data_IF_263916713130
#
_entry.id   IF_263916713130
#
_cell.length_a   1.000
_cell.length_b   1.000
_cell.length_c   1.000
_cell.angle_alpha   90.00
_cell.angle_beta   90.00
_cell.angle_gamma   90.00
#
_symmetry.space_group_name_H-M   'P 1'
#
loop_
_entity.id
_entity.type
_entity.pdbx_description
1 polymer ?
#
# COMPACT_ATOMS: atom_id res chain seq x y z
N UNK A 1 10.92 11.88 13.80
CA UNK A 1 10.03 10.67 13.28
C UNK A 1 10.60 9.94 13.09
N UNK A 2 10.38 8.47 13.93
CA UNK A 2 11.01 6.97 14.01
C UNK A 2 11.01 6.52 13.15
N UNK A 3 12.68 5.95 12.44
CA UNK A 3 12.17 5.48 11.40
C UNK A 3 12.47 3.61 11.40
N UNK A 4 11.59 2.80 10.77
CA UNK A 4 11.05 1.24 11.12
C UNK A 4 12.24 0.08 10.32
N UNK A 5 12.69 -0.37 10.66
CA UNK A 5 13.58 -1.64 9.54
C UNK A 5 12.61 -2.74 9.46
N UNK A 6 12.58 -3.58 8.63
CA UNK A 6 11.88 -4.81 8.45
C UNK A 6 11.84 -5.88 9.52
N UNK A 7 12.84 -5.40 10.56
CA UNK A 7 12.45 -6.38 11.56
C UNK A 7 11.62 -6.20 12.88
N UNK A 8 11.55 -4.51 12.82
CA UNK A 8 10.46 -4.02 13.57
C UNK A 8 9.31 -3.94 13.27
N UNK A 9 9.33 -4.48 11.83
CA UNK A 9 8.00 -4.97 10.77
C UNK A 9 7.24 -6.44 11.45
N UNK A 10 8.71 -7.49 11.26
CA UNK A 10 7.89 -8.63 11.50
C UNK A 10 7.61 -8.75 13.34
N UNK A 11 8.22 -7.66 14.05
CA UNK A 11 7.93 -8.37 15.44
C UNK A 11 6.60 -6.99 16.08
N UNK A 12 5.98 -5.87 14.94
CA UNK A 12 5.15 -5.53 15.99
C UNK A 12 4.15 -5.86 16.06
N UNK A 13 3.95 -5.90 17.32
CA UNK A 13 2.34 -6.06 18.25
C UNK A 13 1.47 -5.17 18.15
N UNK A 14 1.29 -3.90 17.07
CA UNK A 14 0.78 -2.49 17.09
C UNK A 14 -0.70 -2.73 16.32
N UNK A 15 -1.71 -2.32 16.97
CA UNK A 15 -3.37 -2.49 16.12
C UNK A 15 -3.16 -2.56 14.68
N UNK A 16 -1.93 -1.07 14.40
CA UNK A 16 -2.32 -1.50 12.84
C UNK A 16 -0.84 -1.19 12.44
N UNK A 17 -0.34 -2.27 11.36
CA UNK A 17 0.80 -2.44 10.91
C UNK A 17 0.93 -1.80 9.61
N UNK A 18 0.92 -0.43 9.24
CA UNK A 18 0.77 0.34 8.03
C UNK A 18 2.22 1.36 8.29
N UNK A 19 3.00 0.72 6.96
CA UNK A 19 4.37 1.64 6.85
C UNK A 19 4.54 1.78 5.75
N UNK A 20 5.71 3.06 5.59
CA UNK A 20 5.77 3.82 3.80
C UNK A 20 7.09 3.74 3.64
N UNK A 21 6.97 3.31 2.59
CA UNK A 21 8.57 3.23 1.88
C UNK A 21 8.60 4.72 1.21
N UNK A 22 9.26 5.63 1.74
CA UNK A 22 9.33 6.97 0.51
C UNK A 22 10.21 6.44 -0.28
N UNK A 23 10.03 6.99 -1.43
CA UNK A 23 11.25 7.27 -2.56
C UNK A 23 10.99 7.65 -4.15
N UNK A 24 11.81 8.63 -4.54
CA UNK A 24 11.18 8.94 -5.49
C UNK A 24 11.09 7.82 -7.14
N UNK A 25 10.33 8.23 -8.14
CA UNK A 25 9.97 7.49 -9.37
C UNK A 25 10.73 6.69 -10.12
N UNK A 26 12.56 7.22 -9.84
CA UNK A 26 13.31 6.82 -10.17
C UNK A 26 13.93 5.82 -9.29
N UNK A 27 13.92 5.37 -8.30
CA UNK A 27 14.66 4.94 -7.16
C UNK A 27 13.24 3.55 -6.63
N UNK A 28 12.05 3.75 -7.34
CA UNK A 28 11.16 3.03 -7.72
C UNK A 28 11.63 1.24 -7.47
N UNK A 29 12.06 1.56 -8.45
CA UNK A 29 12.71 -0.10 -9.09
C UNK A 29 13.87 -0.61 -8.22
N UNK A 30 14.31 0.38 -7.63
CA UNK A 30 15.71 -0.58 -6.42
C UNK A 30 15.06 -0.26 -5.42
N UNK A 31 14.06 0.29 -4.71
CA UNK A 31 13.13 -0.30 -3.29
C UNK A 31 12.45 -1.53 -3.65
N UNK A 32 11.19 -1.78 -5.13
CA UNK A 32 10.86 -3.25 -5.20
C UNK A 32 11.89 -4.26 -5.20
N UNK A 33 13.08 -3.99 -5.40
CA UNK A 33 14.23 -5.16 -5.98
C UNK A 33 14.53 -5.38 -4.18
N UNK A 34 15.01 -4.36 -3.47
CA UNK A 34 15.31 -4.30 -2.27
C UNK A 34 14.34 -4.96 -1.37
N UNK A 35 12.96 -4.88 -1.35
CA UNK A 35 12.08 -5.60 -0.84
C UNK A 35 12.08 -6.59 -1.38
N UNK A 36 11.93 -7.59 -2.52
CA UNK A 36 12.31 -8.80 -2.75
C UNK A 36 13.69 -9.33 -2.38
N UNK A 37 15.01 -9.14 -2.60
CA UNK A 37 15.45 -9.32 -1.81
C UNK A 37 15.75 -9.90 -0.22
N UNK A 38 14.73 -8.94 0.27
CA UNK A 38 14.06 -9.13 1.58
C UNK A 38 13.13 -10.69 1.94
N UNK A 39 12.49 -11.39 0.68
CA UNK A 39 11.43 -12.21 0.28
C UNK A 39 10.08 -11.28 0.59
N UNK A 40 9.97 -10.25 0.43
CA UNK A 40 8.94 -9.40 0.58
C UNK A 40 8.12 -9.30 -0.78
N UNK A 41 6.62 -9.55 -1.05
CA UNK A 41 6.10 -9.31 -1.95
C UNK A 41 5.20 -8.04 -2.43
N UNK A 42 5.84 -7.26 -3.50
CA UNK A 42 5.13 -6.55 -4.01
C UNK A 42 4.53 -6.16 -5.04
N UNK A 43 3.14 -5.64 -4.74
CA UNK A 43 1.84 -5.87 -5.98
C UNK A 43 2.00 -4.30 -6.50
N UNK A 44 1.96 -4.25 -7.79
CA UNK A 44 1.43 -3.50 -8.83
C UNK A 44 -0.03 -3.15 -8.62
N UNK A 45 -0.45 -2.34 -8.05
CA UNK A 45 -2.23 -2.58 -7.16
C UNK A 45 -2.59 -1.62 -8.36
N UNK A 46 -2.49 -0.48 -9.17
CA UNK A 46 -2.73 -0.31 -10.08
C UNK A 46 -3.13 -0.94 -11.47
N UNK A 47 -1.66 -1.68 -11.75
CA UNK A 47 -1.80 -3.15 -13.43
C UNK A 47 -2.92 -3.70 -12.41
N UNK A 48 -3.26 -4.34 -11.55
CA UNK A 48 -3.87 -5.64 -10.97
C UNK A 48 -5.28 -5.01 -10.96
N UNK A 49 -5.32 -3.84 -10.93
CA UNK A 49 -6.72 -3.29 -11.09
C UNK A 49 -7.53 -2.93 -12.14
N UNK A 50 -6.69 -2.69 -12.80
CA UNK A 50 -6.80 -2.13 -14.13
C UNK A 50 -7.40 -3.54 -14.70
N UNK A 51 -6.57 -4.39 -14.82
CA UNK A 51 -6.51 -5.69 -15.64
C UNK A 51 -7.86 -6.18 -15.11
N UNK A 52 -8.32 -6.07 -13.80
CA UNK A 52 -9.45 -6.74 -13.63
C UNK A 52 -10.56 -6.41 -13.83
N UNK A 53 -10.64 -4.66 -13.74
CA UNK A 53 -11.91 -3.99 -14.48
C UNK A 53 -11.90 -3.58 -15.77
N UNK A 54 -10.67 -4.28 -16.51
CA UNK A 54 -10.94 -4.03 -18.10
C UNK A 54 -11.79 -5.58 -18.73
N UNK A 55 -11.52 -6.59 -17.47
CA UNK A 55 -12.46 -7.77 -17.77
C UNK A 55 -13.62 -7.53 -16.77
N UNK A 56 -14.04 -6.81 -16.89
CA UNK A 56 -15.54 -6.86 -16.13
C UNK A 56 -16.96 -6.48 -17.49
N UNK A 57 -17.54 -7.46 -17.16
CA UNK A 57 -18.64 -7.25 -18.63
C UNK A 57 -19.67 -6.28 -18.21
N UNK A 58 -19.67 -5.83 -16.93
CA UNK A 58 -20.74 -4.82 -15.97
C UNK A 58 -20.13 -3.88 -14.86
N UNK A 59 -20.44 -3.40 -14.76
CA UNK A 59 -19.57 -1.78 -14.02
C UNK A 59 -20.71 -1.31 -12.66
N UNK A 60 -21.95 -2.11 -12.86
CA UNK A 60 -23.15 -1.33 -12.03
C UNK A 60 -22.57 -1.85 -10.61
N UNK A 61 -22.36 -2.61 -10.11
CA UNK A 61 -21.23 -2.91 -8.93
C UNK A 61 -19.50 -2.61 -8.64
N UNK A 62 -19.03 -1.73 -9.72
CA UNK A 62 -17.51 -1.45 -9.76
C UNK A 62 -17.38 -1.36 -8.47
N UNK A 63 -17.68 -0.58 -7.78
CA UNK A 63 -17.39 -0.05 -5.93
C UNK A 63 -16.52 -1.32 -5.34
N UNK A 64 -17.54 -2.13 -5.78
CA UNK A 64 -17.90 -3.06 -4.60
C UNK A 64 -16.73 -4.57 -5.12
N UNK A 65 -17.21 -4.65 -6.01
CA UNK A 65 -16.08 -5.43 -6.80
C UNK A 65 -14.73 -4.96 -7.04
N UNK A 66 -14.00 -4.09 -7.13
CA UNK A 66 -12.83 -4.04 -6.56
C UNK A 66 -12.31 -3.61 -5.56
N UNK A 67 -13.56 -3.46 -4.55
CA UNK A 67 -13.07 -3.71 -3.18
C UNK A 67 -12.56 -4.83 -2.66
N UNK A 68 -14.14 -5.88 -2.84
CA UNK A 68 -13.42 -7.21 -2.67
C UNK A 68 -12.47 -7.74 -3.20
N UNK A 69 -11.74 -7.29 -4.79
CA UNK A 69 -10.79 -7.63 -5.88
C UNK A 69 -9.13 -7.43 -5.33
N UNK A 70 -9.54 -5.89 -4.65
CA UNK A 70 -8.19 -5.20 -4.05
C UNK A 70 -8.04 -6.36 -2.70
N UNK A 71 -8.78 -6.12 -1.82
CA UNK A 71 -8.62 -7.30 -0.48
C UNK A 71 -8.48 -8.75 -0.45
N UNK A 72 -8.78 -9.46 -1.62
CA UNK A 72 -8.13 -10.62 -2.13
C UNK A 72 -6.95 -10.66 -2.81
N UNK A 73 -6.65 -9.64 -3.31
CA UNK A 73 -4.81 -10.04 -3.72
C UNK A 73 -3.99 -9.23 -3.04
N UNK A 74 -4.53 -8.53 -1.76
CA UNK A 74 -3.61 -8.40 -0.84
C UNK A 74 -3.38 -9.35 -0.02
N UNK A 75 -4.78 -10.39 0.67
CA UNK A 75 -4.71 -11.33 1.24
C UNK A 75 -4.22 -12.87 0.68
N UNK A 76 -4.00 -12.48 -0.28
CA UNK A 76 -3.57 -13.47 -1.55
C UNK A 76 -1.56 -13.81 -1.92
N UNK A 77 -1.12 -12.64 -1.52
CA UNK A 77 0.13 -12.07 -1.79
C UNK A 77 0.82 -12.28 -0.45
N UNK A 78 0.10 -11.74 0.72
CA UNK A 78 0.88 -11.57 1.86
C UNK A 78 1.30 -12.58 2.91
N UNK A 79 2.67 -12.49 2.56
CA UNK A 79 3.32 -13.46 3.22
C UNK A 79 4.19 -13.57 4.59
N UNK A 80 4.58 -14.36 5.39
CA UNK A 80 5.78 -14.43 6.32
C UNK A 80 7.36 -13.66 6.00
N UNK A 81 8.09 -13.30 6.53
CA UNK A 81 9.14 -13.62 5.98
C UNK A 81 10.13 -14.79 6.79
N UNK A 82 10.21 -15.59 6.36
CA UNK A 82 11.23 -17.21 6.99
C UNK A 82 10.03 -17.74 7.72
N UNK A 83 8.89 -17.64 7.68
CA UNK A 83 7.67 -18.39 8.44
C UNK A 83 7.40 -17.29 9.54
N UNK A 84 8.01 -16.34 10.20
CA UNK A 84 8.17 -15.40 11.33
C UNK A 84 7.51 -14.59 11.79
N UNK A 85 7.07 -14.32 12.95
CA UNK A 85 6.33 -12.71 12.92
C UNK A 85 4.79 -12.92 11.79
N UNK A 86 4.49 -11.60 11.42
CA UNK A 86 3.77 -10.62 11.09
C UNK A 86 3.52 -11.34 9.62
N UNK A 87 2.68 -11.68 9.03
CA UNK A 87 2.19 -11.87 7.59
C UNK A 87 2.74 -10.43 7.06
N UNK A 88 3.24 -10.14 5.57
CA UNK A 88 3.93 -8.93 5.11
C UNK A 88 3.05 -8.71 3.96
N UNK A 89 3.28 -7.51 2.99
CA UNK A 89 3.41 -7.18 1.33
C UNK A 89 3.05 -5.60 1.34
N UNK A 90 3.90 -5.57 0.37
CA UNK A 90 4.30 -4.56 -0.11
C UNK A 90 3.15 -4.28 -1.59
N UNK A 91 2.74 -2.27 -1.64
CA UNK A 91 1.67 -1.97 -2.30
C UNK A 91 2.60 -1.14 -3.55
N UNK A 92 2.58 -0.67 -4.36
CA UNK A 92 2.66 0.98 -5.13
C UNK A 92 1.87 1.06 -5.94
N UNK A 93 2.35 2.17 -6.70
CA UNK A 93 0.97 2.47 -7.74
C UNK A 93 -0.28 2.72 -7.41
N UNK A 94 -0.90 3.09 -6.72
CA UNK A 94 -2.18 3.28 -5.89
C UNK A 94 -2.81 4.28 -6.41
N UNK A 95 -2.70 4.41 -7.44
CA UNK A 95 -3.11 5.81 -7.95
C UNK A 95 -4.89 5.29 -8.44
N UNK A 96 -5.18 4.50 -8.74
CA UNK A 96 -6.24 3.87 -9.44
C UNK A 96 -7.17 3.71 -8.37
N UNK A 97 -7.08 3.31 -6.85
CA UNK A 97 -7.45 3.51 -5.82
C UNK A 97 -8.67 4.81 -5.22
N UNK A 98 -7.11 6.04 -6.11
CA UNK A 98 -8.14 6.94 -5.79
C UNK A 98 -8.84 7.69 -6.83
N UNK A 99 -8.93 6.93 -7.72
CA UNK A 99 -10.09 7.28 -8.88
C UNK A 99 -11.81 8.11 -8.47
N UNK A 100 -12.16 8.90 -8.96
CA UNK A 100 -13.52 9.54 -8.05
C UNK A 100 -14.68 8.49 -8.64
N UNK A 101 -14.70 8.07 -9.68
CA UNK A 101 -15.30 6.74 -10.61
C UNK A 101 -15.36 5.58 -9.71
N UNK A 102 -14.86 5.19 -9.05
CA UNK A 102 -14.63 3.91 -8.25
C UNK A 102 -15.33 4.18 -6.59
N UNK A 103 -15.01 5.47 -6.82
CA UNK A 103 -16.01 5.58 -4.72
C UNK A 103 -15.59 4.87 -3.30
N UNK A 104 -13.69 4.92 -3.97
CA UNK A 104 -13.19 4.14 -2.70
C UNK A 104 -12.82 4.87 -1.62
N UNK A 105 -13.21 4.24 -0.54
CA UNK A 105 -12.73 4.49 0.42
C UNK A 105 -11.08 3.70 0.67
N UNK A 106 -9.96 4.19 -0.38
CA UNK A 106 -8.84 2.97 -0.36
C UNK A 106 -8.29 3.02 0.78
N UNK A 107 -7.97 4.68 1.82
CA UNK A 107 -7.06 4.72 3.25
C UNK A 107 -7.95 3.49 3.99
N UNK A 108 -9.20 3.72 4.05
CA UNK A 108 -10.29 2.65 5.32
C UNK A 108 -9.82 1.21 4.65
N UNK A 109 -9.34 0.62 3.41
CA UNK A 109 -9.22 -0.64 2.98
C UNK A 109 -7.97 -0.83 3.68
N UNK A 110 -6.88 -0.05 3.27
CA UNK A 110 -5.39 -0.50 3.81
C UNK A 110 -5.57 -0.36 4.91
N UNK A 111 -6.12 0.73 5.88
CA UNK A 111 -6.53 0.68 7.41
C UNK A 111 -6.54 -0.99 7.61
N UNK A 112 -8.12 -1.40 7.31
CA UNK A 112 -8.49 -2.55 8.12
C UNK A 112 -7.61 -3.78 7.66
N UNK A 113 -6.81 -3.65 6.38
CA UNK A 113 -6.25 -4.96 5.84
C UNK A 113 -4.98 -4.41 6.74
N UNK A 114 -4.12 -3.62 7.18
CA UNK A 114 -2.80 -3.40 8.08
C UNK A 114 -3.63 -3.79 9.34
N UNK A 115 -4.64 -4.08 10.28
CA UNK A 115 -4.99 -5.08 11.12
C UNK A 115 -4.39 -6.13 11.19
N UNK A 116 -4.42 -6.96 9.99
CA UNK A 116 -4.28 -8.39 10.25
C UNK A 116 -3.07 -8.93 9.44
N UNK A 117 -2.07 -7.95 8.64
CA UNK A 117 -1.11 -8.07 8.44
C UNK A 117 -0.17 -6.71 8.14
N UNK A 118 1.20 -7.28 7.90
CA UNK A 118 1.40 -5.65 7.80
C UNK A 118 1.79 -5.88 6.72
N UNK A 119 1.67 -3.67 6.20
CA UNK A 119 1.50 -3.35 4.66
C UNK A 119 2.48 -2.36 4.61
N UNK A 120 3.12 -2.53 3.37
CA UNK A 120 4.51 -1.34 3.28
C UNK A 120 3.51 -0.76 1.87
N UNK A 121 3.48 0.54 2.17
CA UNK A 121 2.86 1.65 1.20
C UNK A 121 4.57 2.27 0.44
N UNK A 122 4.45 1.74 -1.25
CA UNK A 122 6.24 2.18 -1.53
C UNK A 122 5.36 3.60 -2.29
N UNK A 123 5.73 4.44 -1.98
CA UNK A 123 5.51 5.73 -2.35
C UNK A 123 6.21 6.79 -3.11
N UNK A 124 6.29 6.38 -4.06
CA UNK A 124 7.23 7.40 -5.02
C UNK A 124 7.19 8.76 -5.30
N UNK A 125 6.46 9.34 -4.60
CA UNK A 125 6.00 10.92 -4.65
C UNK A 125 6.45 11.65 -3.65
N UNK A 126 6.97 13.02 -3.62
CA UNK A 126 7.23 13.63 -2.76
C UNK A 126 5.54 13.76 -1.97
N UNK A 127 5.61 13.57 -0.42
CA UNK A 127 4.32 14.15 0.62
C UNK A 127 4.87 15.22 1.82
N UNK A 128 4.90 16.26 1.74
CA UNK A 128 5.38 17.50 2.37
C UNK A 128 4.32 17.37 3.51
N UNK A 129 3.14 16.66 3.79
CA UNK A 129 1.99 16.66 4.62
C UNK A 129 2.18 15.02 5.58
N UNK A 130 2.63 14.96 6.68
CA UNK A 130 2.63 14.19 7.49
C UNK A 130 1.36 12.58 7.15
N UNK A 131 1.26 11.78 7.21
CA UNK A 131 0.33 10.67 7.48
C UNK A 131 -0.65 10.92 6.14
N UNK A 132 -0.75 11.90 5.28
CA UNK A 132 -1.30 11.76 4.02
C UNK A 132 -0.31 11.83 2.48
N UNK A 133 -0.97 10.72 1.69
CA UNK A 133 -0.17 10.16 0.27
C UNK A 133 -1.28 11.01 -0.45
N UNK A 134 -0.68 12.07 -1.15
CA UNK A 134 -1.41 12.54 -2.66
C UNK A 134 0.00 12.96 -3.24
N UNK A 135 -0.37 12.97 -4.65
CA UNK A 135 0.16 13.65 -5.77
C UNK A 135 0.49 14.62 -6.09
N UNK A 136 1.37 15.44 -6.00
CA UNK A 136 1.50 16.85 -6.03
C UNK A 136 0.84 17.48 -7.35
N UNK A 137 0.74 17.35 -8.45
CA UNK A 137 0.16 17.23 -10.00
C UNK A 137 -1.02 16.71 -9.62
N UNK A 138 -2.09 16.91 -8.58
CA UNK A 138 -3.59 16.69 -8.70
C UNK A 138 -3.72 17.81 -8.27
N UNK A 139 -4.73 18.43 -9.32
CA UNK A 139 -5.66 19.47 -8.93
C UNK A 139 -6.84 19.66 -7.87
N UNK A 140 -6.98 18.09 -7.87
CA UNK A 140 -8.44 17.94 -6.89
C UNK A 140 -7.49 17.35 -5.56
N UNK A 141 -8.05 17.79 -4.46
CA UNK A 141 -7.88 17.44 -3.03
C UNK A 141 -8.06 16.05 -2.51
N UNK A 142 -7.38 14.84 -3.45
CA UNK A 142 -7.58 13.48 -3.57
C UNK A 142 -6.22 13.04 -2.48
N UNK A 143 -6.31 12.41 -1.61
CA UNK A 143 -5.21 11.89 -0.59
C UNK A 143 -5.61 10.59 0.31
N UNK A 144 -5.20 9.88 0.09
CA UNK A 144 -5.12 8.95 1.27
C UNK A 144 -4.83 9.50 2.77
N UNK A 145 -5.73 9.75 3.32
CA UNK A 145 -5.55 10.46 4.92
C UNK A 145 -5.96 8.99 6.00
N UNK A 146 -4.26 9.09 7.05
CA UNK A 146 -4.12 7.93 7.63
C UNK A 146 -3.70 8.92 9.25
N UNK A 147 -4.33 10.17 9.01
CA UNK A 147 -4.19 11.07 10.19
C UNK A 147 -4.63 10.33 11.49
N UNK A 148 -5.65 9.55 11.70
CA UNK A 148 -6.22 8.64 12.81
C UNK A 148 -5.43 7.13 13.02
N UNK A 149 -4.16 6.82 12.02
CA UNK A 149 -3.63 5.58 11.35
C UNK A 149 -1.92 5.89 11.60
N UNK A 150 -1.22 6.79 12.19
CA UNK A 150 0.43 6.96 11.99
C UNK A 150 0.77 6.11 10.97
N UNK A 151 1.33 6.57 9.62
CA UNK A 151 2.32 6.29 8.82
C UNK A 151 3.46 6.00 9.50
N UNK A 152 4.75 4.77 9.90
CA UNK A 152 5.69 4.26 9.86
C UNK A 152 6.75 4.63 9.02
N UNK A 153 7.16 5.00 9.03
CA UNK A 153 8.62 5.01 7.94
C UNK A 153 9.36 3.91 8.18
N UNK A 154 9.55 3.48 6.60
CA UNK A 154 10.34 2.52 6.37
C UNK A 154 11.69 2.40 6.22
N UNK A 155 13.13 2.34 7.07
CA UNK A 155 14.21 2.63 6.47
C UNK A 155 14.47 2.21 5.31
N UNK A 156 14.69 2.50 4.01
CA UNK A 156 15.39 2.30 3.16
C UNK A 156 17.13 2.26 3.41
N UNK A 157 17.86 1.24 3.62
CA UNK A 157 19.62 1.14 3.82
C UNK A 157 19.90 0.98 2.28
N UNK A 158 20.34 2.09 2.46
CA UNK A 158 21.36 2.60 0.89
C UNK A 158 22.83 1.41 1.06
#
# INVERSE_FOLDING_TARGET
>A
MSTYSIQDIIQSTDRYKLYTLMCSQDELVDCISWLHAKKIHSINVGKELAAFIDGLDDFSYLNIDVFDYAKKLLDKHKAKINNTGNDLVAVYNLGILLEPALELNAAQLLKEFSKTAALIVIWENQSDIPDRLHWSTQQNNIFLDFTETPLKKLQYAI
#
